data_IF_509560281230
#
_entry.id   IF_509560281230
#
_cell.length_a   1.000
_cell.length_b   1.000
_cell.length_c   1.000
_cell.angle_alpha   90.00
_cell.angle_beta   90.00
_cell.angle_gamma   90.00
#
_symmetry.space_group_name_H-M   'P 1'
#
loop_
_entity.id
_entity.type
_entity.pdbx_description
1 polymer ?
#
# COMPACT_ATOMS: atom_id res chain seq x y z
N UNK A 1 28.64 -39.04 -59.18
CA UNK A 1 29.16 -37.72 -58.23
C UNK A 1 28.98 -36.46 -58.95
N UNK A 2 27.95 -35.75 -58.08
CA UNK A 2 27.49 -34.59 -58.17
C UNK A 2 26.66 -33.31 -57.13
N UNK A 3 26.98 -33.59 -55.86
CA UNK A 3 27.10 -32.63 -54.79
C UNK A 3 25.46 -32.24 -54.07
N UNK A 4 25.01 -32.81 -54.02
CA UNK A 4 23.65 -32.11 -52.83
C UNK A 4 24.64 -31.19 -52.08
N UNK A 5 23.96 -29.74 -52.36
CA UNK A 5 23.70 -28.42 -51.66
C UNK A 5 22.80 -28.30 -50.44
N UNK A 6 22.98 -28.27 -49.41
CA UNK A 6 21.90 -28.31 -48.14
C UNK A 6 21.92 -27.05 -47.99
N UNK A 7 20.95 -26.00 -48.15
CA UNK A 7 20.57 -24.87 -47.97
C UNK A 7 20.40 -24.65 -46.50
N UNK A 8 21.17 -24.38 -45.49
CA UNK A 8 20.95 -24.10 -44.21
C UNK A 8 20.00 -22.65 -43.73
N UNK A 9 18.33 -22.60 -43.84
CA UNK A 9 17.53 -21.66 -43.56
C UNK A 9 18.11 -21.23 -42.36
N UNK A 10 19.12 -20.10 -41.69
CA UNK A 10 19.17 -19.70 -40.76
C UNK A 10 17.38 -18.78 -40.20
N UNK A 11 16.97 -19.09 -39.26
CA UNK A 11 15.84 -18.25 -38.75
C UNK A 11 15.93 -17.05 -38.17
N UNK A 12 16.39 -16.04 -38.86
CA UNK A 12 16.60 -14.88 -37.97
C UNK A 12 15.09 -14.87 -36.97
N UNK A 13 15.66 -15.43 -35.44
CA UNK A 13 14.83 -14.87 -34.55
C UNK A 13 14.85 -13.26 -34.11
N UNK A 14 14.28 -12.54 -35.09
CA UNK A 14 14.76 -11.24 -34.11
C UNK A 14 13.61 -10.94 -32.83
N UNK A 15 14.50 -10.68 -32.15
CA UNK A 15 14.31 -10.43 -30.82
C UNK A 15 14.15 -8.61 -30.90
N UNK A 16 12.15 -8.69 -30.85
CA UNK A 16 11.67 -7.47 -30.33
C UNK A 16 12.29 -7.17 -29.31
N UNK A 17 12.88 -6.32 -28.98
CA UNK A 17 12.46 -5.71 -27.80
C UNK A 17 11.83 -4.79 -27.72
N UNK A 18 10.47 -5.48 -26.52
CA UNK A 18 9.45 -4.99 -25.80
C UNK A 18 9.92 -3.77 -25.88
N UNK A 19 9.30 -2.66 -26.85
CA UNK A 19 9.44 -1.22 -26.04
C UNK A 19 9.22 -0.85 -24.83
N UNK A 20 9.81 -0.43 -23.51
CA UNK A 20 8.84 -0.33 -22.43
C UNK A 20 7.46 0.36 -22.72
N UNK A 21 6.57 0.47 -21.79
CA UNK A 21 5.51 0.74 -22.22
C UNK A 21 5.82 2.54 -21.91
N UNK A 22 5.07 3.20 -22.74
CA UNK A 22 5.16 4.51 -22.54
C UNK A 22 3.41 5.54 -22.53
N UNK A 23 3.45 5.72 -21.97
CA UNK A 23 2.18 6.69 -21.56
C UNK A 23 2.23 8.11 -22.02
N UNK A 24 3.35 8.60 -22.81
CA UNK A 24 2.84 9.99 -23.72
C UNK A 24 3.33 11.10 -22.52
N UNK A 25 3.54 11.32 -21.77
CA UNK A 25 3.71 12.22 -20.12
C UNK A 25 2.40 12.40 -20.29
N UNK A 26 1.23 11.41 -20.14
CA UNK A 26 -0.04 12.12 -19.77
C UNK A 26 0.02 11.74 -17.93
N UNK A 27 -1.04 12.72 -17.73
CA UNK A 27 -1.59 13.11 -16.05
C UNK A 27 -2.00 12.37 -16.02
N UNK A 28 -1.91 11.58 -14.84
CA UNK A 28 -2.94 10.32 -13.79
C UNK A 28 -2.75 10.92 -12.90
N UNK A 29 -4.61 11.18 -12.63
CA UNK A 29 -4.92 11.26 -11.03
C UNK A 29 -4.99 9.97 -10.22
N UNK A 30 -4.46 10.32 -9.16
CA UNK A 30 -4.31 9.41 -7.99
C UNK A 30 -4.87 9.36 -6.82
N UNK A 31 -6.29 8.93 -6.59
CA UNK A 31 -6.93 8.90 -5.31
C UNK A 31 -5.87 8.69 -3.88
N UNK A 32 -6.05 9.54 -2.72
CA UNK A 32 -5.03 8.68 -1.68
C UNK A 32 -5.52 9.02 -0.30
N UNK A 33 -6.30 8.20 0.64
CA UNK A 33 -6.18 8.54 1.84
C UNK A 33 -5.32 9.04 2.49
N UNK A 34 -4.61 10.66 2.70
CA UNK A 34 -3.78 11.03 3.21
C UNK A 34 -3.74 11.25 4.82
N UNK A 35 -4.21 10.07 5.30
CA UNK A 35 -3.94 10.01 7.06
C UNK A 35 -3.48 8.92 7.31
N UNK A 36 -1.92 8.18 6.72
CA UNK A 36 -1.04 7.03 7.35
C UNK A 36 0.14 7.12 6.67
N UNK A 37 1.00 8.11 7.65
CA UNK A 37 1.87 8.34 7.22
C UNK A 37 3.06 7.00 8.13
N UNK A 38 3.97 6.84 7.51
CA UNK A 38 5.15 6.91 6.07
C UNK A 38 4.48 6.83 4.90
N UNK A 39 3.62 6.11 4.15
CA UNK A 39 2.68 5.78 3.86
C UNK A 39 2.18 6.53 2.63
N UNK A 40 1.57 7.49 3.15
CA UNK A 40 0.67 8.33 2.59
C UNK A 40 0.24 9.74 4.07
N UNK A 41 0.59 10.65 3.36
CA UNK A 41 0.22 12.37 4.32
C UNK A 41 0.34 13.03 4.18
N UNK A 42 -0.26 14.72 4.40
CA UNK A 42 -0.08 16.04 3.55
C UNK A 42 0.72 16.24 4.31
N UNK A 43 2.12 17.21 3.88
CA UNK A 43 3.04 17.75 4.19
C UNK A 43 2.71 19.60 4.58
N UNK A 44 2.07 19.80 5.74
CA UNK A 44 2.14 20.78 6.66
C UNK A 44 2.64 21.96 6.57
N UNK A 45 3.78 21.73 6.22
CA UNK A 45 4.79 23.13 5.43
C UNK A 45 4.22 23.63 3.98
N UNK A 46 3.93 22.07 3.09
CA UNK A 46 3.86 22.64 1.45
C UNK A 46 2.64 22.76 1.49
N UNK A 47 1.88 21.81 2.13
CA UNK A 47 0.14 21.42 2.19
C UNK A 47 0.47 20.42 1.06
N UNK A 48 1.41 19.67 0.52
CA UNK A 48 1.59 18.33 -0.87
C UNK A 48 1.53 17.30 0.01
N UNK A 49 1.10 16.79 -1.01
CA UNK A 49 0.71 15.32 -0.58
C UNK A 49 2.22 14.39 -0.81
N UNK A 50 2.44 13.34 0.13
CA UNK A 50 4.05 13.01 0.41
C UNK A 50 3.78 11.54 0.87
N UNK A 51 5.13 11.20 0.91
CA UNK A 51 4.94 9.40 1.13
C UNK A 51 5.34 8.43 0.52
N UNK A 52 5.49 7.55 0.95
CA UNK A 52 6.08 6.08 0.38
C UNK A 52 5.54 5.66 -1.08
N UNK A 53 3.98 5.77 -1.01
CA UNK A 53 2.85 5.31 -2.32
C UNK A 53 3.22 6.47 -3.01
N UNK A 54 3.25 7.91 -2.94
CA UNK A 54 3.56 8.73 -3.83
C UNK A 54 4.79 8.95 -4.44
N UNK A 55 5.65 8.42 -3.84
CA UNK A 55 7.39 8.18 -4.28
C UNK A 55 8.00 6.68 -5.32
N UNK A 56 6.57 5.88 -5.08
CA UNK A 56 6.84 4.80 -5.81
C UNK A 56 6.24 5.06 -7.07
N UNK A 57 4.78 6.08 -7.01
CA UNK A 57 4.28 5.99 -8.33
C UNK A 57 5.25 7.12 -9.23
N UNK A 58 5.62 7.81 -8.44
CA UNK A 58 6.38 8.76 -9.19
C UNK A 58 7.30 7.88 -9.94
N UNK A 59 7.98 7.06 -9.20
CA UNK A 59 9.07 6.78 -9.89
C UNK A 59 8.94 5.73 -10.76
N UNK A 60 7.41 4.87 -10.98
CA UNK A 60 6.75 3.96 -11.51
C UNK A 60 6.76 5.15 -13.20
N UNK A 61 6.02 6.23 -12.92
CA UNK A 61 5.61 7.26 -14.21
C UNK A 61 7.00 7.70 -14.59
N UNK A 62 8.24 8.05 -13.25
CA UNK A 62 8.99 8.37 -14.47
C UNK A 62 9.94 7.25 -15.46
N UNK A 63 9.12 5.74 -14.85
CA UNK A 63 9.81 4.62 -16.26
C UNK A 63 8.87 4.83 -17.65
N UNK A 64 7.59 4.96 -17.54
CA UNK A 64 6.34 4.41 -18.14
C UNK A 64 6.23 5.95 -18.63
N UNK A 65 6.78 6.71 -18.54
CA UNK A 65 6.48 8.36 -19.42
C UNK A 65 5.00 9.05 -18.93
N UNK A 66 4.66 8.84 -17.43
CA UNK A 66 3.80 10.24 -16.91
C UNK A 66 4.05 10.72 -16.29
N UNK A 67 2.96 11.39 -15.27
CA UNK A 67 2.65 12.17 -14.61
C UNK A 67 2.04 11.51 -13.61
N UNK A 68 2.16 12.09 -11.93
CA UNK A 68 0.94 11.58 -11.22
C UNK A 68 0.77 12.82 -10.60
N UNK A 69 -0.95 13.43 -10.36
CA UNK A 69 -1.56 14.29 -9.76
C UNK A 69 -2.16 13.97 -8.69
N UNK A 70 -1.43 13.65 -6.83
CA UNK A 70 -2.17 13.36 -6.31
C UNK A 70 -3.50 13.90 -5.68
N UNK A 71 -4.54 13.39 -5.16
CA UNK A 71 -5.48 14.12 -4.64
C UNK A 71 -6.02 13.04 -3.22
N UNK A 72 -6.06 14.16 -2.13
CA UNK A 72 -6.67 13.46 -1.10
C UNK A 72 -7.79 12.71 -0.93
N UNK A 73 -8.88 11.63 -0.63
CA UNK A 73 -9.93 11.57 -0.71
C UNK A 73 -10.40 10.50 0.75
N UNK A 74 -11.46 10.06 1.21
CA UNK A 74 -11.38 9.43 2.43
C UNK A 74 -11.67 7.88 2.27
N UNK A 75 -11.18 7.18 3.19
CA UNK A 75 -11.10 5.92 2.48
C UNK A 75 -12.11 5.19 2.45
N UNK A 76 -13.42 5.50 2.68
CA UNK A 76 -14.62 5.05 2.60
C UNK A 76 -15.28 5.06 1.42
N UNK A 77 -15.20 6.11 0.75
CA UNK A 77 -15.76 6.66 -0.94
C UNK A 77 -14.52 6.45 -2.04
N UNK A 78 -13.30 5.45 -1.38
CA UNK A 78 -12.15 5.92 -2.62
C UNK A 78 -12.60 5.29 -3.78
N UNK A 79 -13.03 3.78 -3.67
CA UNK A 79 -12.76 2.97 -4.98
C UNK A 79 -14.26 3.63 -5.51
N UNK A 80 -15.14 3.47 -4.86
CA UNK A 80 -16.49 3.92 -5.24
C UNK A 80 -15.82 5.22 -6.44
N UNK A 81 -15.07 6.33 -5.91
CA UNK A 81 -14.77 7.75 -6.44
C UNK A 81 -13.83 6.53 -8.17
N UNK A 82 -12.97 5.65 -7.58
CA UNK A 82 -12.29 5.60 -8.73
C UNK A 82 -12.76 5.30 -9.86
N UNK A 83 -13.78 3.86 -9.45
CA UNK A 83 -15.05 3.34 -10.35
C UNK A 83 -15.77 4.65 -10.97
N UNK A 84 -16.16 5.73 -10.42
CA UNK A 84 -16.86 6.78 -10.93
C UNK A 84 -16.01 8.13 -11.92
N UNK A 85 -14.99 7.33 -12.05
CA UNK A 85 -14.07 8.34 -13.09
C UNK A 85 -13.31 9.34 -12.21
N UNK A 86 -13.03 9.71 -10.99
CA UNK A 86 -12.74 10.95 -9.92
C UNK A 86 -11.31 10.85 -10.05
N UNK A 87 -10.14 9.66 -10.40
CA UNK A 87 -9.05 9.79 -10.25
C UNK A 87 -8.99 8.20 -11.55
N UNK A 88 -7.18 7.91 -11.40
CA UNK A 88 -7.28 7.26 -12.75
C UNK A 88 -6.90 5.83 -12.27
N UNK A 89 -6.31 5.97 -10.99
CA UNK A 89 -5.67 5.11 -9.90
C UNK A 89 -5.54 5.36 -8.40
N UNK A 90 -5.67 4.47 -7.86
CA UNK A 90 -5.45 4.62 -6.41
C UNK A 90 -4.51 4.17 -5.60
N UNK A 91 -3.75 4.88 -4.56
CA UNK A 91 -2.49 4.39 -4.20
C UNK A 91 -2.68 4.91 -2.46
N UNK A 92 -3.10 4.12 -1.57
CA UNK A 92 -3.03 4.21 -0.42
C UNK A 92 -2.62 2.87 0.72
N UNK A 93 -1.77 2.31 0.80
CA UNK A 93 -1.53 1.24 1.17
C UNK A 93 -2.34 0.01 1.06
N UNK A 94 -2.76 -0.06 -0.27
CA UNK A 94 -4.56 -1.07 -0.46
C UNK A 94 -4.22 -2.48 -0.65
N UNK A 95 -4.24 -3.42 0.53
CA UNK A 95 -4.06 -4.72 0.40
C UNK A 95 -5.09 -5.58 -0.62
N UNK A 96 -3.83 -6.07 -1.53
CA UNK A 96 -4.71 -7.02 -2.66
C UNK A 96 -5.36 -8.42 -2.12
N UNK A 97 -6.62 -8.38 -2.12
CA UNK A 97 -7.37 -9.63 -1.96
C UNK A 97 -8.11 -9.91 -2.90
N UNK A 98 -8.90 -11.28 -3.02
CA UNK A 98 -9.57 -11.99 -3.97
C UNK A 98 -10.38 -11.05 -3.54
N UNK A 99 -11.63 -10.62 -2.91
CA UNK A 99 -12.28 -10.41 -2.52
C UNK A 99 -12.52 -8.81 -3.69
N UNK A 100 -11.27 -7.68 -3.34
CA UNK A 100 -11.29 -6.49 -4.41
C UNK A 100 -11.16 -6.87 -5.50
N UNK A 101 -10.72 -8.33 -5.87
CA UNK A 101 -10.03 -8.28 -7.41
C UNK A 101 -11.36 -8.86 -8.17
N UNK A 102 -12.41 -8.91 -7.43
CA UNK A 102 -13.75 -9.32 -7.96
C UNK A 102 -14.12 -7.61 -8.66
N UNK A 103 -14.07 -6.72 -8.01
CA UNK A 103 -14.52 -5.38 -8.44
C UNK A 103 -13.56 -4.58 -9.12
N UNK A 104 -12.45 -4.76 -9.29
CA UNK A 104 -11.29 -3.75 -9.32
C UNK A 104 -10.19 -4.67 -9.93
N UNK A 105 -9.17 -3.86 -10.30
CA UNK A 105 -7.64 -4.46 -10.90
C UNK A 105 -6.36 -4.01 -10.19
N UNK A 106 -5.62 -4.68 -9.87
CA UNK A 106 -4.36 -4.17 -9.41
C UNK A 106 -2.94 -4.43 -10.08
N UNK A 107 -2.42 -3.54 -9.72
CA UNK A 107 -0.86 -3.81 -10.15
C UNK A 107 -0.46 -5.23 -9.35
N UNK A 108 0.93 -5.61 -9.87
CA UNK A 108 1.85 -6.49 -9.61
C UNK A 108 2.26 -5.32 -8.14
N UNK A 109 2.59 -6.51 -6.71
CA UNK A 109 2.83 -5.69 -5.37
C UNK A 109 4.14 -5.11 -5.42
N UNK A 110 3.90 -3.84 -4.35
CA UNK A 110 5.32 -3.31 -4.78
C UNK A 110 5.73 -3.20 -3.20
N UNK A 111 4.96 -3.94 -2.09
CA UNK A 111 5.98 -4.10 -0.69
C UNK A 111 4.71 -5.25 -0.11
N UNK A 112 5.05 -6.07 0.77
CA UNK A 112 4.60 -6.79 1.27
C UNK A 112 4.53 -5.82 2.94
N UNK A 113 3.18 -5.97 3.39
CA UNK A 113 3.02 -5.23 4.44
C UNK A 113 2.58 -6.49 5.51
N UNK A 114 3.18 -6.36 7.24
CA UNK A 114 3.06 -6.71 7.76
C UNK A 114 2.37 -6.60 8.76
N UNK A 115 0.93 -6.73 9.58
CA UNK A 115 0.45 -5.99 10.22
C UNK A 115 0.46 -5.89 11.71
N UNK A 116 0.41 -4.95 12.50
CA UNK A 116 0.80 -4.81 13.83
C UNK A 116 -0.17 -4.07 14.53
N UNK A 117 -0.45 -4.39 15.80
CA UNK A 117 -1.08 -3.68 16.82
C UNK A 117 -0.24 -2.52 17.40
N UNK A 118 -0.57 -1.31 17.24
CA UNK A 118 0.19 0.04 18.14
C UNK A 118 -0.82 -0.32 19.24
N UNK A 119 -0.20 0.32 20.80
CA UNK A 119 -0.57 0.64 21.82
C UNK A 119 -0.01 1.77 22.68
N UNK A 120 -0.49 2.00 23.55
CA UNK A 120 0.36 2.98 24.37
C UNK A 120 1.40 2.33 25.11
N UNK A 121 2.62 2.90 25.60
CA UNK A 121 3.78 2.63 26.19
C UNK A 121 3.50 2.21 27.41
N UNK A 122 2.85 2.60 28.32
CA UNK A 122 2.11 1.91 29.76
C UNK A 122 1.02 0.64 29.24
N UNK A 123 0.85 0.46 27.96
CA UNK A 123 0.46 -1.14 28.11
C UNK A 123 1.29 -1.53 27.23
N UNK A 124 2.21 -1.32 26.94
CA UNK A 124 3.72 -2.81 26.40
C UNK A 124 3.68 -4.31 27.36
N UNK A 125 2.92 -4.39 28.23
CA UNK A 125 2.97 -5.53 28.77
C UNK A 125 1.65 -6.48 27.93
N UNK A 126 1.21 -5.76 27.34
CA UNK A 126 -0.16 -6.57 26.83
C UNK A 126 0.33 -7.51 25.83
N UNK A 127 -0.04 -8.88 25.26
CA UNK A 127 -0.14 -9.74 24.39
C UNK A 127 -0.86 -10.03 23.97
N UNK A 128 -1.22 -10.72 22.86
CA UNK A 128 -1.84 -10.98 21.79
C UNK A 128 -3.16 -11.88 22.32
N UNK A 129 -2.56 -12.83 23.14
CA UNK A 129 -3.85 -13.68 24.23
C UNK A 129 -4.06 -12.33 25.07
N UNK A 130 -4.23 -11.40 25.67
CA UNK A 130 -5.11 -10.45 26.30
C UNK A 130 -5.59 -10.13 25.21
N UNK A 131 -5.44 -9.89 24.81
CA UNK A 131 -6.64 -9.47 23.03
C UNK A 131 -7.66 -10.22 22.83
N UNK A 132 -7.11 -11.42 22.60
CA UNK A 132 -8.15 -12.64 22.69
C UNK A 132 -9.02 -12.95 23.80
N UNK A 133 -8.78 -12.91 25.06
CA UNK A 133 -9.04 -13.64 26.27
C UNK A 133 -9.57 -13.10 27.59
N UNK A 134 -9.04 -11.47 27.55
CA UNK A 134 -9.51 -10.41 28.37
C UNK A 134 -10.10 -9.41 28.49
N UNK A 135 -11.01 -9.31 26.94
CA UNK A 135 -11.88 -8.25 26.84
C UNK A 135 -11.48 -7.31 26.44
N UNK A 136 -10.17 -7.28 25.45
CA UNK A 136 -9.49 -5.84 25.50
C UNK A 136 -10.08 -5.41 23.70
N UNK A 137 -10.51 -4.14 23.92
CA UNK A 137 -10.90 -3.44 22.62
C UNK A 137 -9.94 -3.48 21.57
N UNK A 138 -9.79 -3.61 20.31
CA UNK A 138 -9.08 -3.00 19.37
C UNK A 138 -9.93 -2.14 18.49
N UNK A 139 -8.97 -0.70 17.69
CA UNK A 139 -9.71 -0.40 16.37
C UNK A 139 -8.86 -0.30 15.12
N UNK A 140 -9.18 -0.05 14.55
CA UNK A 140 -8.96 -0.02 12.93
C UNK A 140 -9.24 1.06 12.38
N UNK A 141 -9.03 1.48 10.86
CA UNK A 141 -10.19 2.27 9.71
C UNK A 141 -11.16 1.40 9.31
N UNK A 142 -12.38 1.80 8.97
CA UNK A 142 -13.68 1.27 8.92
C UNK A 142 -12.93 0.53 7.59
N UNK A 143 -13.76 -0.75 6.87
CA UNK A 143 -13.66 -1.11 5.15
C UNK A 143 -12.37 -1.63 5.21
N UNK A 144 -11.24 -2.03 5.81
CA UNK A 144 -9.55 -2.23 5.95
C UNK A 144 -9.59 -3.52 6.16
N UNK A 145 -8.38 -4.54 5.97
CA UNK A 145 -8.15 -5.68 6.08
C UNK A 145 -7.25 -5.70 7.04
N UNK A 146 -7.19 -3.96 7.99
CA UNK A 146 -6.83 -4.44 9.72
C UNK A 146 -7.86 -4.36 10.31
N UNK A 147 -9.39 -3.74 10.12
CA UNK A 147 -10.61 -3.83 10.70
C UNK A 147 -10.79 -5.59 10.79
N UNK A 148 -10.72 -6.14 9.52
CA UNK A 148 -11.05 -7.84 9.48
C UNK A 148 -9.87 -8.49 10.44
N UNK A 149 -8.58 -8.25 10.67
CA UNK A 149 -7.86 -8.73 11.35
C UNK A 149 -7.78 -8.34 12.78
N UNK A 150 -7.92 -6.94 13.22
CA UNK A 150 -8.99 -6.69 14.63
C UNK A 150 -10.03 -7.88 14.85
N UNK A 151 -11.29 -7.89 14.23
CA UNK A 151 -12.30 -8.47 14.41
C UNK A 151 -11.90 -10.03 14.25
N UNK A 152 -11.28 -10.18 13.54
CA UNK A 152 -10.68 -11.78 14.04
C UNK A 152 -9.86 -12.36 15.24
N UNK A 153 -8.79 -11.24 15.88
CA UNK A 153 -8.37 -11.48 16.96
C UNK A 153 -9.12 -10.90 18.38
N UNK A 154 -10.57 -10.44 18.53
CA UNK A 154 -11.16 -9.45 19.84
C UNK A 154 -12.64 -10.25 19.62
N UNK A 155 -13.28 -10.50 18.13
CA UNK A 155 -14.63 -10.47 17.57
C UNK A 155 -15.10 -9.03 17.83
N UNK A 156 -15.79 -9.09 16.63
CA UNK A 156 -16.59 -8.04 15.97
C UNK A 156 -16.91 -6.76 17.55
N UNK A 157 -17.67 -7.20 18.36
CA UNK A 157 -18.55 -6.44 18.83
C UNK A 157 -17.24 -5.52 20.35
N UNK A 158 -16.19 -6.53 20.24
CA UNK A 158 -15.05 -6.05 20.21
C UNK A 158 -13.88 -4.71 19.92
N UNK A 159 -14.35 -4.36 18.26
CA UNK A 159 -13.58 -3.30 17.55
C UNK A 159 -14.38 -2.15 17.11
N UNK A 160 -13.65 -1.62 17.35
CA UNK A 160 -14.04 -0.03 17.12
C UNK A 160 -13.92 1.22 15.99
N UNK A 161 -14.52 0.37 14.32
CA UNK A 161 -13.87 1.05 14.07
C UNK A 161 -14.39 2.52 13.56
N UNK A 162 -13.11 3.58 12.95
CA UNK A 162 -13.08 5.01 12.03
C UNK A 162 -13.38 4.92 10.90
N UNK A 163 -13.81 5.92 10.69
CA UNK A 163 -13.74 6.85 9.15
C UNK A 163 -12.17 6.49 8.85
N UNK A 164 -11.64 7.33 9.98
CA UNK A 164 -9.77 7.32 9.34
C UNK A 164 -8.74 6.51 10.22
N UNK A 165 -7.84 6.49 9.66
CA UNK A 165 -6.78 5.99 10.40
C UNK A 165 -6.78 7.22 11.74
N UNK A 166 -6.60 8.22 11.46
CA UNK A 166 -5.62 8.87 12.22
C UNK A 166 -7.13 9.53 13.74
N UNK A 167 -7.95 8.53 13.17
CA UNK A 167 -9.18 8.97 14.25
C UNK A 167 -8.85 7.18 15.31
N UNK A 168 -8.74 6.45 14.88
CA UNK A 168 -8.30 5.10 15.41
C UNK A 168 -7.36 5.22 16.00
N UNK A 169 -6.33 5.96 16.16
CA UNK A 169 -4.70 6.71 16.79
C UNK A 169 -5.60 7.46 18.18
N UNK A 170 -6.39 8.35 17.48
CA UNK A 170 -6.92 9.67 18.70
C UNK A 170 -7.26 8.45 19.71
N UNK A 171 -8.17 7.75 19.13
CA UNK A 171 -9.16 6.81 20.15
C UNK A 171 -8.16 5.96 21.05
N UNK A 172 -7.26 5.62 20.53
CA UNK A 172 -6.20 4.48 21.56
C UNK A 172 -5.57 5.78 22.65
N UNK A 173 -5.05 7.12 21.95
CA UNK A 173 -4.63 8.39 22.76
C UNK A 173 -5.55 8.51 24.11
N UNK A 174 -6.97 8.27 24.08
CA UNK A 174 -8.05 8.85 24.58
C UNK A 174 -8.63 7.69 25.59
N UNK A 175 -7.82 6.17 25.45
CA UNK A 175 -8.21 5.09 26.31
C UNK A 175 -9.56 4.57 26.00
N UNK A 176 -10.52 5.06 24.64
CA UNK A 176 -11.36 4.38 24.04
C UNK A 176 -11.23 2.86 23.99
N UNK A 177 -10.15 2.42 23.23
CA UNK A 177 -9.55 1.41 22.94
C UNK A 177 -8.01 1.09 23.46
N UNK A 178 -7.98 -0.35 23.59
CA UNK A 178 -6.94 -1.00 23.71
C UNK A 178 -5.16 -1.44 22.94
N UNK A 179 -5.66 -0.90 21.62
CA UNK A 179 -4.87 -1.03 20.78
C UNK A 179 -5.34 -0.78 19.04
N UNK A 180 -4.45 -0.26 17.93
CA UNK A 180 -5.26 0.66 16.79
C UNK A 180 -4.24 -1.13 16.07
N UNK A 181 -4.38 -1.86 15.55
CA UNK A 181 -4.13 -2.78 13.94
C UNK A 181 -4.03 -1.57 13.21
N UNK A 182 -3.04 -1.83 12.43
CA UNK A 182 -2.12 -0.86 11.70
C UNK A 182 -1.33 -1.95 10.41
N UNK A 183 -1.56 -1.26 9.35
CA UNK A 183 -0.23 -1.27 8.66
C UNK A 183 1.07 -1.80 9.36
N UNK A 184 2.01 -2.60 9.54
CA UNK A 184 2.93 -2.49 10.61
C UNK A 184 4.35 -2.26 9.90
N UNK A 185 4.27 -1.31 8.22
CA UNK A 185 4.90 -0.49 7.79
C UNK A 185 4.88 1.02 8.76
N UNK A 186 3.72 0.97 9.07
CA UNK A 186 3.95 1.99 9.89
C UNK A 186 4.22 2.36 11.06
N UNK A 187 4.58 1.35 11.70
CA UNK A 187 5.21 0.91 13.36
C UNK A 187 6.61 1.80 13.85
N UNK A 188 7.29 1.66 13.22
CA UNK A 188 8.68 2.66 12.80
C UNK A 188 8.55 4.04 13.16
N UNK A 189 7.78 4.96 12.20
CA UNK A 189 7.34 5.85 12.24
C UNK A 189 6.43 6.54 13.33
N UNK A 190 5.42 5.33 13.60
CA UNK A 190 4.31 5.90 15.10
C UNK A 190 5.23 5.96 16.33
N UNK A 191 6.56 4.48 16.24
CA UNK A 191 7.43 4.71 17.73
C UNK A 191 8.29 5.88 17.57
N UNK A 192 8.60 6.17 16.17
CA UNK A 192 9.15 7.58 16.43
C UNK A 192 8.67 9.10 16.85
N UNK A 193 7.49 9.07 16.18
CA UNK A 193 6.94 10.34 16.28
C UNK A 193 6.36 10.96 17.42
N UNK A 194 5.49 9.05 17.73
CA UNK A 194 5.24 9.09 19.20
C UNK A 194 6.13 8.42 20.47
N UNK A 195 7.42 9.10 20.40
CA UNK A 195 8.33 8.38 21.24
C UNK A 195 7.78 8.68 22.87
N UNK A 196 7.79 7.74 23.50
CA UNK A 196 7.76 7.38 25.20
C UNK A 196 5.78 7.21 25.17
N UNK A 197 5.27 7.71 24.27
CA UNK A 197 4.13 7.57 24.34
C UNK A 197 3.04 6.36 23.70
N UNK A 198 3.61 6.06 22.19
CA UNK A 198 3.00 4.48 21.78
C UNK A 198 4.06 3.96 21.11
N UNK A 199 3.83 2.47 21.47
CA UNK A 199 4.67 1.69 20.90
C UNK A 199 3.86 0.38 20.12
N UNK A 200 4.48 -0.37 19.43
CA UNK A 200 4.11 -1.67 18.60
C UNK A 200 4.70 -3.29 18.61
N UNK A 201 4.45 -3.52 20.09
CA UNK A 201 5.22 -4.98 20.34
C UNK A 201 4.45 -6.50 20.21
N UNK A 202 3.17 -5.84 19.56
CA UNK A 202 2.57 -7.27 18.76
C UNK A 202 2.71 -7.24 17.49
N UNK A 203 3.51 -7.55 16.54
CA UNK A 203 4.17 -7.62 15.15
C UNK A 203 3.48 -9.04 14.27
N UNK A 204 3.35 -9.07 12.86
CA UNK A 204 3.42 -10.31 12.38
C UNK A 204 2.06 -11.17 12.02
N UNK A 205 0.93 -10.10 12.39
CA UNK A 205 -0.15 -10.62 12.53
C UNK A 205 -0.77 -11.35 11.61
N UNK A 206 -0.84 -10.75 9.89
CA UNK A 206 -1.14 -10.87 8.93
C UNK A 206 -0.33 -10.00 8.01
N UNK A 207 0.14 -11.14 6.88
CA UNK A 207 0.93 -10.62 5.76
C UNK A 207 -0.03 -10.40 3.96
N UNK A 208 0.32 -8.99 4.13
CA UNK A 208 -0.80 -8.37 2.87
C UNK A 208 0.17 -7.99 1.29
N UNK A 209 -0.03 -8.43 0.45
CA UNK A 209 0.65 -7.48 -0.59
C UNK A 209 -0.30 -6.76 -1.00
N UNK A 210 0.61 -5.46 -0.90
CA UNK A 210 0.24 -3.86 -1.12
C UNK A 210 0.25 -3.71 -3.13
N UNK A 211 -0.60 -2.82 -3.14
CA UNK A 211 -0.80 -3.00 -5.07
C UNK A 211 -1.57 -1.26 -5.18
N UNK A 212 -0.94 -1.25 -6.24
CA UNK A 212 -2.04 0.30 -6.98
C UNK A 212 -3.31 -0.26 -7.79
N UNK A 213 -3.88 1.02 -7.64
CA UNK A 213 -5.75 -0.09 -7.88
C UNK A 213 -6.22 0.46 -8.58
N UNK A 214 -6.97 0.11 -9.79
CA UNK A 214 -7.26 0.43 -11.14
C UNK A 214 -8.53 0.05 -11.49
N UNK A 215 -9.24 1.02 -12.56
CA UNK A 215 -10.50 0.35 -12.40
C UNK A 215 -10.81 -0.94 -13.27
N UNK A 216 -11.75 -1.81 -12.91
CA UNK A 216 -11.83 -3.11 -14.01
C UNK A 216 -11.46 -3.07 -15.20
N UNK A 217 -10.66 -4.03 -15.55
CA UNK A 217 -10.20 -3.71 -17.49
C UNK A 217 -9.60 -2.61 -17.40
N UNK A 218 -9.07 -1.68 -16.84
CA UNK A 218 -8.17 -1.16 -17.33
C UNK A 218 -6.77 -1.18 -17.53
N UNK A 219 -6.41 -0.99 -18.90
CA UNK A 219 -5.02 -1.43 -19.57
C UNK A 219 -3.87 -0.63 -18.85
N UNK A 220 -3.99 0.81 -18.05
CA UNK A 220 -3.16 1.31 -17.49
C UNK A 220 -2.34 0.34 -16.51
N UNK A 221 -3.37 -0.82 -16.06
CA UNK A 221 -2.26 -1.57 -15.10
C UNK A 221 -1.45 -2.32 -15.79
N UNK A 222 -1.76 -2.64 -16.71
CA UNK A 222 -0.25 -3.54 -17.94
C UNK A 222 1.33 -2.34 -17.88
N UNK A 223 1.06 -1.49 -17.92
CA UNK A 223 1.82 -0.26 -18.12
C UNK A 223 2.35 -0.08 -16.44
N UNK A 224 2.09 0.05 -15.38
CA UNK A 224 2.11 0.43 -14.46
C UNK A 224 2.88 -1.12 -13.82
N UNK A 225 2.82 -2.48 -14.15
CA UNK A 225 3.16 -3.47 -13.97
C UNK A 225 4.93 -3.76 -14.72
N UNK A 226 4.83 -2.99 -15.79
CA UNK A 226 5.98 -2.90 -16.42
C UNK A 226 7.13 -1.18 -15.19
N UNK A 227 6.29 -0.74 -14.89
CA UNK A 227 7.16 -0.07 -14.41
C UNK A 227 7.51 -0.08 -13.10
N UNK A 228 6.49 -0.73 -12.48
CA UNK A 228 6.94 -1.64 -10.91
C UNK A 228 8.03 -2.33 -11.01
N UNK A 229 8.50 -3.67 -12.64
CA UNK A 229 9.32 -4.08 -12.52
C UNK A 229 10.52 -3.55 -12.82
N UNK A 230 10.46 -2.08 -13.51
CA UNK A 230 11.77 -1.50 -13.60
C UNK A 230 12.39 -1.06 -12.68
N UNK A 231 11.45 -0.14 -11.58
CA UNK A 231 12.01 0.20 -10.39
C UNK A 231 12.64 -0.92 -9.24
N UNK A 232 12.14 -2.03 -9.95
CA UNK A 232 12.71 -3.03 -8.62
C UNK A 232 14.17 -3.70 -9.07
N UNK A 233 14.20 -3.82 -10.51
CA UNK A 233 15.57 -4.40 -11.51
C UNK A 233 16.82 -3.27 -11.11
N UNK A 234 16.40 -2.19 -10.94
CA UNK A 234 16.98 -0.88 -10.97
C UNK A 234 17.52 -0.96 -9.47
N UNK A 235 16.61 -1.20 -8.65
CA UNK A 235 17.35 -1.27 -6.85
C UNK A 235 16.43 0.67 -6.52
N UNK A 236 15.56 0.82 -7.28
CA UNK A 236 14.97 2.95 -6.78
C UNK A 236 13.53 1.78 -5.86
N UNK A 237 13.40 0.92 -6.11
CA UNK A 237 12.46 0.50 -5.38
C UNK A 237 13.13 0.39 -3.91
N UNK A 238 14.06 -0.72 -3.62
CA UNK A 238 14.54 -1.00 -2.32
C UNK A 238 15.48 0.65 -2.06
N UNK A 239 15.91 1.70 -2.62
CA UNK A 239 16.15 2.77 -2.50
C UNK A 239 15.46 3.32 -1.68
N UNK A 240 14.02 3.52 -2.18
CA UNK A 240 12.30 4.09 -1.60
C UNK A 240 12.18 3.55 -0.34
N UNK A 241 12.31 1.93 -0.09
CA UNK A 241 12.21 1.48 1.00
C UNK A 241 13.32 1.96 2.24
N UNK A 242 14.42 1.75 2.16
CA UNK A 242 15.77 2.48 2.34
C UNK A 242 15.27 3.62 3.11
N UNK A 243 14.81 4.69 2.36
CA UNK A 243 14.64 5.91 2.91
C UNK A 243 13.37 5.95 3.95
N UNK A 244 12.26 4.94 3.68
CA UNK A 244 11.51 5.23 4.54
C UNK A 244 11.45 4.49 6.12
N UNK A 245 12.28 3.27 5.71
CA UNK A 245 12.24 2.44 6.67
C UNK A 245 13.59 2.20 6.98
N UNK A 246 14.58 2.75 6.69
CA UNK A 246 15.87 2.26 6.47
C UNK A 246 16.85 0.71 6.21
N UNK A 247 17.89 0.71 5.63
CA UNK A 247 18.33 -0.44 5.47
C UNK A 247 17.98 -1.88 5.92
N UNK A 248 17.63 -2.89 5.19
CA UNK A 248 17.84 -4.23 5.76
C UNK A 248 18.86 -4.39 6.07
#
# INVERSE_FOLDING_TARGET
>A
MKKTILTLALALVSTVAAQAADLEGKMLKVGSDTTSPPMESVDPATGQIVGFDVDVVNAICAKINCKAEFVTTGWDGIFAALEQGNFDLVASGVSITDERKKAMDFSEPYIINSQAVLMRAEDDGLTLDDFKSKGKKLSAQANTTDAQVAEGIVGKDNVVAYDSFSASVIALKNKDVDGVVINGANAPAYEKEFAGELVVPIRDLQSDPLGLVFRKGDETAAAFNEGIRAIKEDGTLDALISKYWGAK
#
